data_IF_539274626252
#
_entry.id   IF_539274626252
#
_cell.length_a   1.000
_cell.length_b   1.000
_cell.length_c   1.000
_cell.angle_alpha   90.00
_cell.angle_beta   90.00
_cell.angle_gamma   90.00
#
_symmetry.space_group_name_H-M   'P 1'
#
loop_
_entity.id
_entity.type
_entity.pdbx_description
1 polymer ?
#
# COMPACT_ATOMS: atom_id res chain seq x y z
N UNK A 1 -24.14 -27.97 0.10
CA UNK A 1 -26.13 -27.16 -0.59
C UNK A 1 -26.51 -28.58 -1.63
N UNK A 2 -27.47 -28.47 -1.29
CA UNK A 2 -27.87 -29.98 -1.98
C UNK A 2 -28.76 -29.52 -2.93
N UNK A 3 -28.67 -29.85 -4.38
CA UNK A 3 -29.72 -29.25 -5.24
C UNK A 3 -30.15 -30.45 -5.90
N UNK A 4 -31.94 -29.99 -6.21
CA UNK A 4 -33.18 -30.77 -6.20
C UNK A 4 -32.76 -31.10 -7.42
N UNK A 5 -31.92 -30.01 -8.58
CA UNK A 5 -32.01 -30.87 -9.83
C UNK A 5 -30.64 -30.46 -10.35
N UNK A 6 -30.04 -31.16 -11.45
CA UNK A 6 -28.80 -30.76 -12.28
C UNK A 6 -29.04 -29.32 -12.55
N UNK A 7 -27.71 -28.38 -12.17
CA UNK A 7 -28.02 -27.31 -12.87
C UNK A 7 -27.23 -27.87 -14.69
N UNK A 8 -28.13 -26.93 -15.56
CA UNK A 8 -27.70 -26.84 -16.77
C UNK A 8 -26.00 -26.92 -16.99
N UNK A 9 -25.78 -27.79 -17.79
CA UNK A 9 -24.12 -27.81 -18.02
C UNK A 9 -24.25 -27.17 -19.41
N UNK A 10 -23.85 -25.83 -19.26
CA UNK A 10 -23.37 -25.11 -21.01
C UNK A 10 -22.22 -25.45 -21.41
N UNK A 11 -21.81 -26.09 -22.58
CA UNK A 11 -21.08 -26.01 -23.22
C UNK A 11 -19.59 -25.73 -23.13
N UNK A 12 -18.96 -25.00 -22.12
CA UNK A 12 -17.93 -24.60 -21.48
C UNK A 12 -16.72 -25.22 -22.56
N UNK A 13 -16.04 -24.06 -23.20
CA UNK A 13 -14.81 -24.51 -23.99
C UNK A 13 -13.27 -24.42 -22.64
N UNK A 14 -13.50 -25.16 -21.74
CA UNK A 14 -12.45 -24.77 -20.65
C UNK A 14 -10.76 -25.28 -21.18
N UNK A 15 -9.58 -24.55 -20.80
CA UNK A 15 -8.35 -24.82 -20.94
C UNK A 15 -7.99 -26.41 -20.82
N UNK A 16 -7.24 -27.51 -21.28
CA UNK A 16 -6.56 -28.90 -20.76
C UNK A 16 -4.86 -28.32 -20.05
N UNK A 17 -5.04 -28.41 -19.21
CA UNK A 17 -3.10 -27.71 -18.86
C UNK A 17 -2.82 -29.32 -18.72
N UNK A 18 -1.42 -29.04 -19.21
CA UNK A 18 -0.72 -30.59 -19.24
C UNK A 18 0.95 -30.49 -18.69
N UNK A 19 0.99 -31.03 -17.78
CA UNK A 19 2.72 -30.55 -16.97
C UNK A 19 3.16 -32.08 -17.27
N UNK A 20 4.67 -31.67 -17.82
CA UNK A 20 5.51 -32.70 -18.44
C UNK A 20 6.03 -33.51 -17.03
N UNK A 21 5.67 -34.50 -16.40
CA UNK A 21 6.07 -35.10 -15.27
C UNK A 21 7.42 -35.91 -15.30
N UNK A 22 8.17 -35.91 -16.76
CA UNK A 22 9.41 -35.99 -16.79
C UNK A 22 10.61 -34.89 -16.78
N UNK A 23 10.03 -33.64 -16.35
CA UNK A 23 10.97 -32.71 -15.39
C UNK A 23 10.29 -32.43 -14.35
N UNK A 24 11.18 -32.71 -13.34
CA UNK A 24 11.45 -31.94 -11.95
C UNK A 24 11.54 -30.44 -11.99
N UNK A 25 10.22 -30.04 -10.83
CA UNK A 25 10.02 -28.69 -10.80
C UNK A 25 11.44 -28.61 -10.13
N UNK A 26 12.29 -27.28 -10.19
CA UNK A 26 13.48 -26.92 -9.60
C UNK A 26 13.09 -25.55 -9.05
N UNK A 27 12.10 -25.05 -9.75
CA UNK A 27 11.68 -23.36 -9.58
C UNK A 27 11.07 -23.37 -8.00
N UNK A 28 11.33 -22.37 -6.88
CA UNK A 28 10.67 -21.97 -5.72
C UNK A 28 10.07 -20.88 -6.12
N UNK A 29 8.82 -20.77 -5.46
CA UNK A 29 8.06 -19.47 -5.63
C UNK A 29 7.27 -18.90 -4.68
N UNK A 30 7.30 -17.56 -4.61
CA UNK A 30 6.24 -17.14 -3.25
C UNK A 30 5.31 -16.40 -4.24
N UNK A 31 4.25 -16.19 -4.08
CA UNK A 31 2.61 -15.52 -4.32
C UNK A 31 2.37 -14.96 -3.72
N UNK A 32 1.83 -14.07 -3.77
CA UNK A 32 1.40 -12.97 -3.25
C UNK A 32 -0.65 -12.66 -3.63
N UNK A 33 -1.49 -12.71 -3.05
CA UNK A 33 -2.77 -12.21 -3.82
C UNK A 33 -3.87 -12.80 -3.04
N UNK A 34 -4.85 -12.54 -3.80
CA UNK A 34 -5.82 -12.72 -3.51
C UNK A 34 -6.89 -14.37 -3.65
N UNK A 35 -7.91 -14.71 -3.51
CA UNK A 35 -8.70 -15.92 -3.39
C UNK A 35 -8.65 -16.44 -4.65
N UNK A 36 -8.01 -15.68 -5.81
CA UNK A 36 -8.23 -16.52 -7.39
C UNK A 36 -7.11 -17.21 -7.43
N UNK A 37 -6.33 -17.44 -6.43
CA UNK A 37 -4.86 -17.84 -6.00
C UNK A 37 -5.39 -19.66 -6.14
N UNK A 38 -6.61 -19.37 -5.04
CA UNK A 38 -7.08 -21.03 -4.58
C UNK A 38 -7.86 -21.99 -5.87
N UNK A 39 -7.79 -21.05 -7.38
CA UNK A 39 -8.49 -22.07 -8.39
C UNK A 39 -6.99 -22.73 -9.37
N UNK A 40 -5.97 -22.04 -9.22
CA UNK A 40 -5.25 -22.74 -9.18
C UNK A 40 -3.84 -23.82 -8.47
N UNK A 41 -4.22 -23.44 -7.32
CA UNK A 41 -4.05 -24.10 -6.12
C UNK A 41 -5.41 -25.85 -6.85
N UNK A 42 -6.63 -26.00 -6.93
CA UNK A 42 -7.06 -26.57 -7.22
C UNK A 42 -6.85 -27.55 -8.65
N UNK A 43 -6.70 -26.72 -9.45
CA UNK A 43 -5.90 -27.03 -10.72
C UNK A 43 -4.98 -28.46 -10.27
N UNK A 44 -3.73 -28.57 -9.29
CA UNK A 44 -2.63 -28.86 -9.39
C UNK A 44 -1.50 -27.76 -10.09
N UNK A 45 -2.18 -26.57 -10.73
CA UNK A 45 -0.99 -26.06 -11.27
C UNK A 45 0.08 -25.41 -9.89
N UNK A 46 0.42 -25.36 -9.10
CA UNK A 46 1.25 -25.18 -7.93
C UNK A 46 1.85 -26.32 -7.25
N UNK A 47 1.19 -27.54 -7.38
CA UNK A 47 2.01 -28.40 -7.19
C UNK A 47 3.02 -28.65 -8.24
N UNK A 48 2.35 -28.94 -9.58
CA UNK A 48 3.38 -29.25 -11.04
C UNK A 48 4.12 -28.40 -11.44
N UNK A 49 3.88 -27.26 -10.98
CA UNK A 49 4.82 -26.32 -11.90
C UNK A 49 5.96 -25.77 -10.74
N UNK A 50 5.84 -26.57 -9.83
CA UNK A 50 6.91 -25.45 -8.21
C UNK A 50 7.54 -26.56 -7.67
N UNK A 51 8.47 -26.71 -6.97
CA UNK A 51 9.62 -27.42 -6.42
C UNK A 51 9.12 -27.13 -4.74
N UNK A 52 8.70 -25.91 -4.48
CA UNK A 52 8.09 -25.18 -3.44
C UNK A 52 7.07 -23.63 -3.76
N UNK A 53 6.30 -23.83 -2.69
CA UNK A 53 5.40 -22.57 -3.27
C UNK A 53 4.81 -22.36 -2.04
N UNK A 54 4.99 -20.98 -1.62
CA UNK A 54 4.32 -20.60 -0.20
C UNK A 54 3.07 -19.61 -0.51
N UNK A 55 2.13 -19.18 -0.43
CA UNK A 55 0.81 -18.49 -0.83
C UNK A 55 0.56 -17.25 0.28
N UNK A 56 1.15 -16.06 -0.13
CA UNK A 56 0.63 -14.98 1.02
C UNK A 56 -0.66 -14.26 0.68
N UNK A 57 -1.55 -14.97 1.25
CA UNK A 57 -3.40 -14.31 1.34
C UNK A 57 -3.32 -13.06 1.87
N UNK A 58 -3.57 -12.00 1.07
CA UNK A 58 -3.54 -10.70 1.39
C UNK A 58 -2.11 -10.17 2.02
N UNK A 59 -1.35 -11.04 2.09
CA UNK A 59 0.19 -10.43 2.96
C UNK A 59 -0.12 -10.41 4.24
N UNK A 60 -1.07 -11.45 4.66
CA UNK A 60 -1.66 -11.84 5.91
C UNK A 60 -1.02 -12.91 6.61
N UNK A 61 -1.93 -13.89 5.60
CA UNK A 61 -1.87 -15.26 6.18
C UNK A 61 -1.27 -16.14 5.22
N UNK A 62 -0.33 -17.45 5.76
CA UNK A 62 0.90 -17.85 5.18
C UNK A 62 0.38 -19.49 4.63
N UNK A 63 0.04 -19.90 3.41
CA UNK A 63 -0.68 -21.02 2.82
C UNK A 63 0.80 -21.77 2.13
N UNK A 64 1.02 -23.06 2.52
CA UNK A 64 1.76 -24.07 1.58
C UNK A 64 1.34 -24.53 1.02
N UNK A 65 2.39 -24.90 -0.16
CA UNK A 65 2.34 -25.80 -1.40
C UNK A 65 1.11 -26.49 -1.76
N UNK A 66 0.37 -27.19 -0.42
CA UNK A 66 -0.27 -28.24 0.02
C UNK A 66 -1.62 -27.80 0.33
N UNK A 67 -2.04 -26.21 -0.03
CA UNK A 67 -3.00 -25.49 0.30
C UNK A 67 -3.52 -25.19 1.47
N UNK A 68 -2.84 -25.61 2.64
CA UNK A 68 -2.62 -25.91 4.36
C UNK A 68 -2.24 -24.29 4.59
N UNK A 69 -3.13 -23.88 5.47
CA UNK A 69 -2.61 -22.29 6.67
C UNK A 69 -1.75 -22.94 7.07
N UNK A 70 -0.53 -21.99 7.52
CA UNK A 70 0.80 -22.60 8.13
C UNK A 70 0.84 -21.42 9.14
N UNK A 71 0.26 -20.40 9.01
CA UNK A 71 0.78 -19.16 9.63
C UNK A 71 0.24 -18.12 9.10
N UNK A 72 1.08 -16.77 9.59
CA UNK A 72 1.00 -15.53 9.33
C UNK A 72 2.58 -15.00 8.82
N UNK A 73 2.03 -13.68 8.05
CA UNK A 73 3.74 -12.96 7.38
C UNK A 73 4.47 -12.70 8.70
N UNK A 74 3.24 -12.07 9.09
CA UNK A 74 4.22 -10.97 10.57
C UNK A 74 5.04 -12.03 11.35
N UNK A 75 4.70 -13.62 11.07
CA UNK A 75 5.62 -14.93 12.30
C UNK A 75 6.61 -15.28 11.60
N UNK A 76 6.99 -14.54 10.32
CA UNK A 76 8.13 -15.10 9.17
C UNK A 76 9.58 -13.73 8.91
N UNK A 77 10.50 -14.28 9.02
CA UNK A 77 11.80 -13.71 8.65
C UNK A 77 10.90 -12.88 6.90
N UNK A 78 10.95 -11.57 6.97
CA UNK A 78 10.66 -11.21 5.61
C UNK A 78 11.86 -11.57 4.27
N UNK A 79 13.12 -11.21 4.76
CA UNK A 79 14.33 -11.72 3.75
C UNK A 79 14.64 -12.76 3.41
N UNK A 80 14.40 -13.71 4.64
CA UNK A 80 14.45 -15.03 4.49
C UNK A 80 13.70 -16.04 3.26
N UNK A 81 12.35 -14.96 3.16
CA UNK A 81 11.06 -15.41 2.49
C UNK A 81 11.72 -15.20 1.01
N UNK A 82 12.02 -13.80 1.15
CA UNK A 82 12.34 -13.35 -0.67
C UNK A 82 13.70 -14.05 -1.16
N UNK A 83 14.77 -13.99 -0.35
CA UNK A 83 15.79 -15.37 -0.38
C UNK A 83 15.58 -16.41 -1.13
N UNK A 84 14.55 -16.79 -0.14
CA UNK A 84 14.07 -18.18 -0.89
C UNK A 84 13.61 -18.54 -2.07
N UNK A 85 12.89 -17.35 -2.76
CA UNK A 85 12.21 -17.76 -4.08
C UNK A 85 12.84 -17.21 -4.97
N UNK A 86 12.69 -17.95 -5.96
CA UNK A 86 13.62 -17.69 -7.38
C UNK A 86 12.22 -17.28 -7.88
N UNK A 87 10.81 -17.03 -7.85
CA UNK A 87 9.91 -16.44 -8.62
C UNK A 87 8.99 -15.76 -7.45
N UNK A 88 8.68 -14.82 -7.68
CA UNK A 88 7.77 -13.58 -6.99
C UNK A 88 6.81 -13.36 -7.51
N UNK A 89 5.42 -13.75 -6.92
CA UNK A 89 4.14 -13.28 -8.68
C UNK A 89 3.38 -12.66 -7.30
N UNK A 90 2.91 -11.79 -8.13
CA UNK A 90 1.59 -10.91 -7.55
C UNK A 90 0.36 -11.09 -8.59
N UNK A 91 -0.51 -11.29 -7.72
CA UNK A 91 -1.78 -12.11 -8.26
C UNK A 91 -2.52 -10.95 -7.96
N UNK A 92 -3.63 -10.36 -8.90
CA UNK A 92 -4.16 -9.22 -8.38
C UNK A 92 -5.88 -9.17 -8.85
N UNK A 93 -6.99 -9.60 -8.46
CA UNK A 93 -8.17 -9.17 -9.20
C UNK A 93 -8.53 -8.19 -9.47
N UNK A 94 -8.99 -7.66 -10.09
CA UNK A 94 -9.76 -5.76 -10.08
C UNK A 94 -10.13 -5.07 -9.39
N UNK A 95 -11.21 -6.14 -8.44
CA UNK A 95 -12.13 -5.55 -7.35
C UNK A 95 -10.61 -5.14 -6.26
N UNK A 96 -9.80 -5.65 -6.09
CA UNK A 96 -8.62 -5.33 -5.58
C UNK A 96 -7.57 -4.37 -5.58
N UNK A 97 -7.74 -3.86 -6.83
CA UNK A 97 -6.40 -3.16 -7.44
C UNK A 97 -6.60 -1.79 -6.72
N UNK A 98 -7.43 -1.15 -6.09
CA UNK A 98 -6.78 -0.02 -4.62
C UNK A 98 -5.84 -0.57 -3.85
N UNK A 99 -5.73 -1.97 -2.89
CA UNK A 99 -4.85 -2.49 -2.50
C UNK A 99 -3.92 -3.45 -3.04
N UNK A 100 -3.58 -2.57 -4.10
CA UNK A 100 -2.27 -3.28 -4.24
C UNK A 100 -1.26 -3.93 -3.62
N UNK A 101 -1.23 -5.00 -3.89
CA UNK A 101 -0.18 -6.24 -3.32
C UNK A 101 -0.52 -6.25 -1.72
N UNK A 102 -1.58 -5.72 -0.90
CA UNK A 102 -1.62 -4.74 0.37
C UNK A 102 -0.07 -5.12 1.50
N UNK A 103 0.34 -4.01 0.68
CA UNK A 103 1.63 -3.39 1.18
C UNK A 103 2.91 -4.73 0.83
N UNK A 104 2.67 -5.20 0.02
CA UNK A 104 4.25 -6.56 -0.14
C UNK A 104 4.88 -5.44 -0.88
N UNK A 105 4.64 -4.76 -1.57
CA UNK A 105 5.52 -3.69 -2.66
C UNK A 105 6.26 -3.05 -1.98
N UNK A 106 5.66 -2.21 -0.96
CA UNK A 106 6.38 -1.50 -0.14
C UNK A 106 7.19 -1.83 0.98
N UNK A 107 6.87 -3.20 1.51
CA UNK A 107 7.66 -3.47 2.45
C UNK A 107 9.42 -4.30 1.44
N UNK A 108 8.70 -5.03 0.07
CA UNK A 108 9.86 -5.91 -0.41
C UNK A 108 10.90 -4.36 -1.01
N UNK A 109 10.34 -2.86 -1.40
CA UNK A 109 10.64 -2.05 -1.78
C UNK A 109 11.58 -1.23 -0.70
N UNK A 110 11.50 -1.52 0.83
CA UNK A 110 12.16 -0.97 1.81
C UNK A 110 13.16 -1.92 2.15
N UNK A 111 12.95 -3.25 1.63
CA UNK A 111 14.21 -4.21 2.04
C UNK A 111 15.06 -4.01 1.32
N UNK A 112 14.99 -4.15 -0.30
CA UNK A 112 16.04 -3.68 -1.22
C UNK A 112 16.77 -2.02 -1.34
N UNK A 113 15.64 -1.77 -0.96
CA UNK A 113 16.18 -0.06 -1.26
C UNK A 113 16.77 1.00 0.33
N UNK A 114 16.26 0.35 1.42
CA UNK A 114 16.83 1.11 2.60
C UNK A 114 16.49 2.55 2.49
N UNK A 115 15.82 3.30 1.77
CA UNK A 115 15.34 4.54 1.82
C UNK A 115 14.63 4.71 2.95
N UNK A 116 14.55 6.08 3.11
CA UNK A 116 13.36 6.63 4.15
C UNK A 116 12.00 6.78 2.83
N UNK A 117 11.41 6.17 2.86
CA UNK A 117 10.03 5.97 2.24
C UNK A 117 9.37 7.72 3.09
N UNK A 118 8.66 8.20 1.76
CA UNK A 118 7.93 9.35 1.56
C UNK A 118 6.91 9.01 2.93
N UNK A 119 6.74 10.02 4.37
CA UNK A 119 5.74 9.93 5.25
C UNK A 119 4.55 10.16 4.47
N UNK A 120 4.04 11.01 3.61
CA UNK A 120 3.01 11.07 3.10
C UNK A 120 2.56 9.72 2.09
N UNK A 121 3.54 9.02 1.24
CA UNK A 121 3.31 7.80 0.15
C UNK A 121 2.99 6.28 1.13
N UNK A 122 3.22 6.39 2.41
CA UNK A 122 3.12 5.61 3.48
C UNK A 122 1.41 6.03 4.31
N UNK A 123 1.80 7.09 4.11
CA UNK A 123 -0.02 7.05 4.97
C UNK A 123 -0.90 7.24 3.79
N UNK A 124 -0.72 7.61 2.56
CA UNK A 124 -1.55 7.27 1.33
C UNK A 124 -1.83 5.82 1.30
N UNK A 125 -0.71 4.98 1.64
CA UNK A 125 -0.98 4.01 1.43
C UNK A 125 -1.84 2.85 2.00
N UNK A 126 -1.24 3.44 3.30
CA UNK A 126 -2.07 3.43 4.80
C UNK A 126 -3.55 3.74 4.13
N UNK A 127 -4.04 4.30 3.99
CA UNK A 127 -5.66 4.84 3.69
C UNK A 127 -5.94 3.79 2.41
N UNK A 128 -5.16 3.94 1.26
CA UNK A 128 -5.39 2.63 0.36
C UNK A 128 -5.79 1.45 0.59
N UNK A 129 -5.25 0.96 1.14
CA UNK A 129 -4.88 -0.29 1.61
C UNK A 129 -6.30 -0.69 2.70
N UNK A 130 -6.92 0.20 3.27
CA UNK A 130 -7.69 0.53 4.39
C UNK A 130 -9.63 0.57 3.36
N UNK A 131 -10.03 -0.81 3.02
CA UNK A 131 -11.37 -0.44 1.95
C UNK A 131 -12.38 0.46 2.50
N UNK A 132 -12.18 0.48 3.91
CA UNK A 132 -13.56 1.85 4.80
C UNK A 132 -12.58 2.85 4.45
N UNK A 133 -11.40 3.44 4.68
CA UNK A 133 -10.97 4.91 4.58
C UNK A 133 -10.77 5.27 3.10
N UNK A 134 -10.51 4.01 2.16
CA UNK A 134 -10.67 4.51 0.96
C UNK A 134 -11.67 4.78 0.48
N UNK A 135 -12.93 4.20 0.52
CA UNK A 135 -14.23 4.54 -0.14
C UNK A 135 -14.40 5.60 0.89
N UNK A 136 -14.73 5.98 2.01
CA UNK A 136 -14.87 7.50 2.56
C UNK A 136 -13.94 8.54 1.56
N UNK A 137 -12.61 8.25 1.12
CA UNK A 137 -12.04 9.00 0.85
C UNK A 137 -12.52 9.29 -0.87
N UNK A 138 -12.86 8.02 -1.46
CA UNK A 138 -13.78 8.24 -2.75
C UNK A 138 -15.19 9.13 -2.55
N UNK A 139 -15.82 8.54 -1.92
CA UNK A 139 -17.24 9.65 -1.46
C UNK A 139 -16.66 10.85 -1.27
N UNK A 140 -15.78 10.99 -0.64
CA UNK A 140 -15.18 12.92 -0.55
C UNK A 140 -14.75 13.65 -1.10
N UNK A 141 -14.07 12.50 -2.13
CA UNK A 141 -13.35 13.62 -3.43
C UNK A 141 -14.48 13.97 -4.65
N UNK A 142 -15.79 12.71 -4.81
CA UNK A 142 -17.12 13.31 -5.28
C UNK A 142 -17.68 14.30 -4.97
N UNK A 143 -18.04 14.03 -3.14
CA UNK A 143 -18.33 15.59 -3.59
C UNK A 143 -17.62 16.87 -3.20
N UNK A 144 -16.71 16.98 -3.27
CA UNK A 144 -15.62 18.00 -3.45
C UNK A 144 -15.39 18.75 -4.64
N UNK A 145 -15.62 17.42 -5.97
CA UNK A 145 -15.23 17.72 -7.44
C UNK A 145 -13.51 17.42 -7.36
N UNK A 146 -12.75 16.85 -6.23
CA UNK A 146 -11.74 16.86 -6.30
C UNK A 146 -10.96 15.49 -6.73
N UNK A 147 -10.00 15.71 -7.27
CA UNK A 147 -9.31 14.02 -8.22
C UNK A 147 -9.19 13.13 -6.71
N UNK A 148 -9.62 11.90 -6.48
CA UNK A 148 -9.28 11.24 -5.27
C UNK A 148 -7.88 11.25 -5.00
N UNK A 149 -6.77 11.02 -5.94
CA UNK A 149 -4.91 11.08 -5.28
C UNK A 149 -4.56 12.47 -4.48
N UNK A 150 -5.25 13.38 -4.85
CA UNK A 150 -5.24 14.27 -4.15
C UNK A 150 -6.10 14.77 -2.47
N UNK A 151 -7.23 13.75 -2.72
CA UNK A 151 -8.15 13.57 -1.51
C UNK A 151 -7.42 12.89 -0.46
N UNK A 152 -6.85 11.53 -1.29
CA UNK A 152 -6.19 10.96 -0.41
C UNK A 152 -4.72 11.60 0.11
N UNK A 153 -3.88 12.15 -0.60
CA UNK A 153 -2.95 13.09 -0.32
C UNK A 153 -3.03 14.18 0.74
N UNK A 154 -4.39 14.57 1.24
CA UNK A 154 -4.84 15.47 2.28
C UNK A 154 -5.11 14.68 3.44
N UNK A 155 -5.62 13.93 3.08
CA UNK A 155 -5.49 12.71 4.07
C UNK A 155 -4.55 12.09 4.89
N UNK A 156 -3.60 12.01 4.29
CA UNK A 156 -2.31 11.44 4.57
C UNK A 156 -1.37 12.67 5.13
N UNK A 157 -1.45 13.71 4.59
CA UNK A 157 -0.91 14.95 5.45
C UNK A 157 -1.14 15.02 7.03
N UNK A 158 -2.55 15.46 7.35
CA UNK A 158 -3.45 14.78 7.97
C UNK A 158 -3.34 13.27 8.92
N UNK A 159 -3.25 12.57 8.65
CA UNK A 159 -2.42 11.41 9.57
C UNK A 159 -1.04 11.48 9.62
N UNK A 160 -0.46 11.92 9.20
CA UNK A 160 1.16 12.75 9.65
C UNK A 160 1.25 13.03 10.64
N UNK A 161 -0.21 14.59 10.38
CA UNK A 161 0.34 15.22 11.23
C UNK A 161 -0.31 14.95 12.68
N UNK A 162 -1.46 13.79 12.85
CA UNK A 162 -1.98 13.53 13.74
C UNK A 162 -0.60 11.96 14.65
N UNK A 163 0.23 11.32 13.80
CA UNK A 163 1.06 10.69 14.30
C UNK A 163 2.25 11.55 15.01
N UNK A 164 2.43 12.91 14.18
CA UNK A 164 3.95 13.49 14.74
C UNK A 164 3.55 14.40 15.86
N UNK A 165 1.73 14.50 16.45
CA UNK A 165 1.11 14.68 17.67
C UNK A 165 1.64 13.92 19.17
N UNK A 166 1.46 12.30 18.18
CA UNK A 166 1.51 11.12 19.41
C UNK A 166 3.21 11.58 19.52
N UNK A 167 4.31 11.02 18.46
CA UNK A 167 5.33 10.97 18.39
C UNK A 167 6.23 12.06 18.00
N UNK A 168 6.73 13.74 18.49
CA UNK A 168 6.94 14.55 17.86
C UNK A 168 8.44 14.18 17.36
N UNK A 169 9.25 13.13 18.05
CA UNK A 169 10.60 13.30 17.77
C UNK A 169 10.96 12.25 16.74
N UNK A 170 9.71 11.71 16.35
CA UNK A 170 9.90 10.48 15.32
C UNK A 170 10.57 11.16 13.91
N UNK A 171 9.87 12.39 13.56
CA UNK A 171 9.89 13.11 11.92
C UNK A 171 10.98 14.46 12.22
N UNK A 172 11.75 14.77 13.50
CA UNK A 172 12.54 16.31 13.85
C UNK A 172 13.38 16.41 13.10
N UNK A 173 13.98 15.13 12.03
CA UNK A 173 15.06 15.53 11.14
C UNK A 173 14.94 15.11 9.76
N UNK A 174 13.90 14.69 9.75
CA UNK A 174 12.93 14.59 8.83
C UNK A 174 12.29 15.53 7.70
N UNK A 175 13.36 16.17 7.11
CA UNK A 175 13.11 17.79 5.90
C UNK A 175 11.11 17.17 5.33
N UNK A 176 11.42 15.81 4.46
CA UNK A 176 10.15 15.11 3.98
C UNK A 176 8.80 15.32 4.72
N UNK A 177 9.26 14.61 6.17
CA UNK A 177 7.88 14.85 7.03
C UNK A 177 7.29 16.00 7.46
N UNK A 178 8.73 16.76 7.97
CA UNK A 178 8.04 18.24 8.90
C UNK A 178 7.80 19.53 7.51
N UNK A 179 7.99 19.20 6.87
CA UNK A 179 7.25 20.46 5.30
C UNK A 179 5.80 20.43 5.61
N UNK A 180 5.17 19.04 5.61
CA UNK A 180 3.90 18.65 5.63
C UNK A 180 3.53 18.80 6.89
N UNK A 181 3.97 18.73 7.77
CA UNK A 181 3.32 18.46 9.41
C UNK A 181 3.44 20.05 9.55
N UNK A 182 4.72 21.16 9.04
CA UNK A 182 4.54 22.44 9.63
C UNK A 182 3.07 23.49 8.27
N UNK A 183 3.16 22.62 7.39
CA UNK A 183 2.34 23.82 6.27
C UNK A 183 0.80 22.93 7.11
N UNK A 184 0.51 22.04 7.72
CA UNK A 184 -1.03 21.49 8.49
C UNK A 184 -0.93 22.90 9.93
N UNK A 185 0.01 22.87 10.56
CA UNK A 185 -0.15 23.57 12.06
C UNK A 185 0.02 25.06 11.21
N UNK A 186 0.33 25.53 10.34
CA UNK A 186 -0.04 26.81 9.79
C UNK A 186 -1.82 26.58 8.90
N UNK A 187 -2.15 26.10 8.66
CA UNK A 187 -3.70 25.72 8.03
C UNK A 187 -4.48 25.91 8.66
N UNK A 188 -4.08 25.19 10.28
CA UNK A 188 -4.85 25.45 11.45
C UNK A 188 -4.99 26.04 12.51
N UNK A 189 -4.04 27.11 12.28
CA UNK A 189 -3.94 28.26 13.21
C UNK A 189 -4.38 29.37 12.30
N UNK A 190 -5.63 30.34 12.86
CA UNK A 190 -5.96 31.22 11.97
C UNK A 190 -5.48 32.43 11.86
N UNK A 191 -4.94 32.93 13.06
CA UNK A 191 -4.52 33.78 13.06
C UNK A 191 -2.67 33.86 12.25
N UNK A 192 -2.61 32.59 11.94
CA UNK A 192 -0.85 32.43 11.47
C UNK A 192 -1.66 32.41 9.80
N UNK A 193 -2.15 31.33 9.50
CA UNK A 193 -2.76 31.23 7.99
C UNK A 193 -3.49 32.87 7.51
N UNK A 194 -3.80 33.98 8.61
CA UNK A 194 -4.38 35.41 8.03
C UNK A 194 -3.22 36.27 7.70
N UNK A 195 -1.53 35.54 8.57
CA UNK A 195 -0.64 36.35 7.94
C UNK A 195 0.12 36.09 6.85
N UNK A 196 -0.12 34.71 6.45
CA UNK A 196 0.66 34.46 5.61
C UNK A 196 -0.04 34.53 4.06
N UNK A 197 -1.68 34.63 4.26
CA UNK A 197 -2.58 35.06 2.96
C UNK A 197 -2.10 36.28 2.73
N UNK A 198 -2.04 37.29 3.39
CA UNK A 198 -1.13 38.88 3.51
C UNK A 198 -0.43 38.96 2.79
N UNK A 199 0.80 38.09 3.21
CA UNK A 199 1.84 37.68 2.26
C UNK A 199 2.00 36.95 1.01
N UNK A 200 1.04 35.94 1.18
CA UNK A 200 0.74 35.70 -0.36
C UNK A 200 0.09 37.02 -1.53
N UNK A 201 -0.69 37.50 -1.19
CA UNK A 201 -1.29 38.81 -1.69
C UNK A 201 0.09 39.89 -1.94
N UNK A 202 0.59 40.18 -1.22
CA UNK A 202 1.64 40.94 -1.10
C UNK A 202 2.69 40.62 -2.20
N UNK A 203 2.82 39.64 -2.80
CA UNK A 203 4.35 38.66 -3.10
C UNK A 203 3.54 38.18 -4.58
N UNK A 204 2.37 38.31 -4.81
CA UNK A 204 1.50 37.31 -5.86
C UNK A 204 1.63 36.73 -6.51
N UNK A 205 1.85 35.56 -5.47
CA UNK A 205 2.00 34.33 -5.27
C UNK A 205 0.75 33.10 -4.93
N UNK A 206 0.45 32.00 -5.36
CA UNK A 206 -0.97 31.53 -4.61
C UNK A 206 -0.50 30.82 -2.72
N UNK A 207 -1.54 31.27 -2.42
CA UNK A 207 -1.61 30.72 -0.67
C UNK A 207 -0.68 29.19 -0.56
N UNK A 208 -1.06 28.55 -0.94
CA UNK A 208 -0.27 27.03 -0.87
C UNK A 208 0.86 26.88 -1.41
N UNK A 209 1.50 27.87 -2.23
CA UNK A 209 2.46 28.08 -2.46
C UNK A 209 3.55 29.59 -1.20
N UNK A 210 2.95 30.48 -0.75
CA UNK A 210 3.44 30.92 0.24
C UNK A 210 3.49 29.92 1.98
N UNK A 211 2.75 29.22 1.75
CA UNK A 211 2.33 28.19 2.87
C UNK A 211 3.51 27.35 2.87
N UNK A 212 4.01 26.85 1.98
CA UNK A 212 5.00 25.80 1.92
C UNK A 212 6.35 26.51 2.06
N UNK A 213 6.16 27.77 1.49
CA UNK A 213 7.91 28.72 1.25
C UNK A 213 7.64 29.04 3.35
N UNK A 214 6.85 29.37 3.74
CA UNK A 214 7.07 29.58 4.92
C UNK A 214 7.42 28.38 6.00
N UNK A 215 6.75 27.45 5.91
CA UNK A 215 6.70 25.86 6.44
C UNK A 215 8.67 25.55 6.31
N UNK A 216 9.13 25.75 4.83
CA UNK A 216 10.30 25.10 4.73
C UNK A 216 11.16 26.26 5.20
N UNK A 217 11.39 27.84 5.00
CA UNK A 217 11.93 28.65 6.24
C UNK A 217 12.41 28.02 7.48
N UNK A 218 10.59 27.82 8.30
CA UNK A 218 11.06 27.24 9.46
C UNK A 218 11.90 26.18 10.00
N UNK A 219 11.47 25.03 9.14
CA UNK A 219 12.08 23.88 9.18
C UNK A 219 14.23 23.99 9.08
N UNK A 220 14.41 24.83 7.85
CA UNK A 220 15.53 25.52 7.92
C UNK A 220 16.15 26.44 9.18
N UNK A 221 15.38 27.35 9.39
CA UNK A 221 15.95 27.87 10.52
C UNK A 221 15.73 28.02 12.07
N UNK A 222 14.79 27.20 12.62
CA UNK A 222 14.69 27.09 13.78
C UNK A 222 14.60 25.32 14.03
N UNK A 223 14.54 24.44 12.89
CA UNK A 223 14.29 23.45 13.61
C UNK A 223 15.82 22.77 13.17
N UNK A 224 15.75 22.42 11.54
CA UNK A 224 17.66 21.70 11.32
C UNK A 224 18.37 22.28 11.99
N UNK A 225 18.70 23.83 12.07
CA UNK A 225 19.81 24.41 13.01
C UNK A 225 19.60 23.64 14.76
N UNK A 226 18.87 23.42 15.54
CA UNK A 226 18.98 22.92 16.19
C UNK A 226 19.51 21.58 16.66
#
# INVERSE_FOLDING_TARGET
MNMIKEAPQDDLIYPVIVFDKTASASQKALFVGDSFYFNWQSDGIMHDAFADCNFWYYNKQVWNRSGVEIGTVDQLNFGDEIARADIIAIMITERFHQNFAWNFDEQLFDYFYNESQNPIDYFANRVRINNEHFLRMYADALSKNMPLPDRIEKEAEFLLYEDYQLAPQKYQQDETAMIPILMMSIRQSPEWLEKVREKAVAQNIPLNEMIRMDATWIYENQIKKK
#
